data_IF_654405471042
#
_entry.id   IF_654405471042
#
_cell.length_a   1.000
_cell.length_b   1.000
_cell.length_c   1.000
_cell.angle_alpha   90.00
_cell.angle_beta   90.00
_cell.angle_gamma   90.00
#
_symmetry.space_group_name_H-M   'P 1'
#
loop_
_entity.id
_entity.type
_entity.pdbx_description
1 polymer ?
#
# COMPACT_ATOMS: atom_id res chain seq x y z
N UNK A 1 -0.70 6.46 -8.54
CA UNK A 1 -1.12 6.40 -7.05
C UNK A 1 -2.07 7.30 -6.72
N UNK A 2 -1.75 8.30 -7.10
CA UNK A 2 -3.42 9.15 -6.40
C UNK A 2 -4.31 8.70 -6.94
N UNK A 3 -4.65 8.40 -8.49
CA UNK A 3 -5.73 8.26 -9.34
C UNK A 3 -6.59 6.85 -8.46
N UNK A 4 -5.65 6.16 -7.09
CA UNK A 4 -6.43 4.62 -6.48
C UNK A 4 -6.77 5.10 -5.17
N UNK A 5 -6.78 6.46 -4.62
CA UNK A 5 -7.22 7.05 -3.41
C UNK A 5 -8.79 6.22 -3.46
N UNK A 6 -9.20 5.96 -2.40
CA UNK A 6 -10.22 5.36 -2.11
C UNK A 6 -10.44 4.21 -2.48
N UNK A 7 -9.58 3.67 -3.71
CA UNK A 7 -9.60 1.98 -4.07
C UNK A 7 -9.30 1.33 -3.18
N UNK A 8 -9.83 -0.30 -2.87
CA UNK A 8 -9.08 -1.20 -2.55
C UNK A 8 -8.00 -1.55 -3.58
N UNK A 9 -6.55 -1.98 -3.35
CA UNK A 9 -5.68 -2.46 -3.71
C UNK A 9 -5.20 -3.82 -3.38
N UNK A 10 -4.46 -4.51 -4.53
CA UNK A 10 -3.22 -5.25 -4.16
C UNK A 10 -2.02 -4.21 -4.96
N UNK A 11 -1.33 -4.02 -3.42
CA UNK A 11 0.21 -3.69 -3.84
C UNK A 11 1.36 -4.50 -3.79
N UNK A 12 2.25 -4.87 -4.85
CA UNK A 12 3.07 -5.69 -4.73
C UNK A 12 4.41 -5.01 -4.41
N UNK A 13 5.03 -4.76 -3.33
CA UNK A 13 5.96 -4.14 -2.57
C UNK A 13 7.58 -5.36 -2.70
N UNK A 14 8.58 -4.21 -2.75
CA UNK A 14 10.03 -4.40 -2.64
C UNK A 14 10.60 -5.18 -1.49
N UNK A 15 11.41 -6.25 -1.23
CA UNK A 15 12.14 -6.45 0.19
C UNK A 15 12.60 -5.98 0.97
N UNK A 16 13.05 -4.48 0.37
CA UNK A 16 13.10 -3.89 1.34
C UNK A 16 12.13 -2.73 1.96
N UNK A 17 11.17 -3.09 1.43
CA UNK A 17 9.75 -2.41 2.31
C UNK A 17 9.46 -2.64 3.67
N UNK A 18 10.24 -2.30 4.51
CA UNK A 18 10.57 -2.63 6.25
C UNK A 18 9.11 -2.78 7.36
N UNK A 19 7.90 -2.86 6.03
CA UNK A 19 6.90 -3.05 6.69
C UNK A 19 6.71 -5.01 7.03
N UNK A 20 6.76 -5.51 8.09
CA UNK A 20 6.09 -6.74 8.44
C UNK A 20 5.32 -6.95 7.64
N UNK A 21 5.14 -7.27 6.18
CA UNK A 21 4.35 -7.83 5.04
C UNK A 21 4.96 -8.64 4.58
N UNK A 22 4.23 -10.07 5.33
CA UNK A 22 4.35 -11.68 4.34
C UNK A 22 4.54 -10.97 2.98
N UNK A 23 5.69 -11.66 2.51
CA UNK A 23 5.77 -12.09 0.70
C UNK A 23 5.95 -10.73 -0.02
N UNK A 24 5.48 -9.66 0.30
CA UNK A 24 5.80 -8.99 -0.82
C UNK A 24 4.44 -8.88 -1.64
N UNK A 25 3.20 -8.73 -0.70
CA UNK A 25 2.34 -8.34 -1.36
C UNK A 25 1.23 -7.84 -0.38
N UNK A 26 0.73 -6.61 -0.22
CA UNK A 26 -0.28 -6.48 0.86
C UNK A 26 -1.48 -5.18 -0.07
N UNK A 27 -2.68 -6.06 0.92
CA UNK A 27 -4.16 -5.55 0.48
C UNK A 27 -4.52 -4.76 1.33
N UNK A 28 -5.46 -3.98 0.77
CA UNK A 28 -5.96 -2.99 1.65
C UNK A 28 -6.55 -1.83 1.27
N UNK A 29 -6.93 -0.64 1.63
CA UNK A 29 -7.42 0.49 0.95
C UNK A 29 -6.62 2.05 0.68
N UNK A 30 -6.56 2.33 -0.27
CA UNK A 30 -5.34 3.77 -0.34
C UNK A 30 -6.27 4.89 0.33
N UNK A 31 -5.50 5.33 1.55
CA UNK A 31 -6.78 6.60 2.10
C UNK A 31 -6.10 7.91 1.82
N UNK A 32 -4.89 7.57 1.35
CA UNK A 32 -3.69 8.91 1.03
C UNK A 32 -2.52 8.56 0.20
N UNK A 33 -2.36 9.28 -0.78
CA UNK A 33 -0.91 9.23 -1.90
C UNK A 33 -0.42 10.92 -2.20
N UNK A 34 0.26 11.05 -1.95
CA UNK A 34 1.48 12.29 -2.20
C UNK A 34 2.12 12.59 -3.29
N UNK A 35 2.76 11.59 -3.89
CA UNK A 35 3.80 10.96 -4.74
C UNK A 35 4.97 10.56 -4.76
N UNK A 36 5.46 10.90 -3.30
CA UNK A 36 6.59 9.94 -2.33
C UNK A 36 5.77 9.01 -1.34
N UNK A 37 5.02 8.92 -1.00
CA UNK A 37 4.11 8.27 0.12
C UNK A 37 2.93 8.13 0.25
N UNK A 38 2.54 6.43 0.16
CA UNK A 38 0.78 6.47 0.43
C UNK A 38 0.44 5.36 1.65
N UNK A 39 -0.55 6.08 2.43
CA UNK A 39 -1.20 5.82 3.39
C UNK A 39 -2.38 4.92 3.17
N UNK A 40 -2.16 3.49 3.95
CA UNK A 40 -2.96 2.02 3.30
C UNK A 40 -3.63 1.66 4.44
N UNK A 41 -4.77 1.61 5.11
CA UNK A 41 -5.62 0.37 5.67
C UNK A 41 -5.14 -0.91 5.42
N UNK A 42 -4.13 -1.75 6.10
CA UNK A 42 -4.75 -2.93 5.44
C UNK A 42 -5.90 -3.93 5.92
N UNK A 43 -6.45 -5.23 4.91
CA UNK A 43 -7.49 -5.76 5.05
C UNK A 43 -6.92 -6.74 6.43
N UNK A 44 -5.64 -7.34 6.73
CA UNK A 44 -5.32 -7.99 7.87
C UNK A 44 -5.26 -7.55 9.46
N UNK A 45 -5.12 -5.97 9.38
CA UNK A 45 -5.19 -5.14 10.10
C UNK A 45 -6.04 -4.13 10.12
N UNK A 46 -7.61 -4.22 10.20
CA UNK A 46 -8.17 -2.81 9.67
C UNK A 46 -8.41 -1.90 10.87
N UNK A 47 -8.79 -0.87 10.98
CA UNK A 47 -8.40 0.32 11.59
C UNK A 47 -6.68 1.06 11.92
N UNK A 48 -5.50 0.02 11.17
CA UNK A 48 -4.65 0.41 11.34
C UNK A 48 -3.80 1.05 10.40
N UNK A 49 -3.48 2.34 9.63
CA UNK A 49 -3.00 3.30 8.88
C UNK A 49 -1.12 2.41 8.58
N UNK A 50 -1.19 2.10 7.58
CA UNK A 50 0.47 2.23 7.40
C UNK A 50 0.82 2.91 6.19
N UNK A 51 1.47 3.89 6.48
CA UNK A 51 2.58 4.59 5.77
C UNK A 51 4.04 4.05 4.60
N UNK A 52 3.83 4.07 3.41
CA UNK A 52 4.77 3.02 2.55
C UNK A 52 5.20 4.42 1.53
N UNK A 53 6.77 4.31 1.68
CA UNK A 53 7.36 5.23 0.31
C UNK A 53 6.74 4.32 -0.98
N UNK A 54 6.66 5.59 -2.19
CA UNK A 54 6.28 4.35 -3.33
C UNK A 54 7.24 4.02 -4.27
N UNK A 55 8.66 4.75 -3.43
CA UNK A 55 10.21 3.79 -4.47
C UNK A 55 9.78 2.48 -4.07
N UNK A 56 9.12 1.68 -3.07
CA UNK A 56 9.17 0.37 -1.92
C UNK A 56 8.16 -0.07 -3.09
N UNK A 57 6.87 0.21 -3.97
CA UNK A 57 6.02 -0.51 -4.75
C UNK A 57 6.35 -0.15 -5.91
N UNK A 58 6.55 -1.76 -6.20
CA UNK A 58 6.61 -2.21 -7.84
C UNK A 58 5.25 -1.97 -8.74
N UNK A 59 4.22 -2.73 -8.37
CA UNK A 59 2.96 -2.36 -8.73
C UNK A 59 1.45 -1.94 -8.02
N UNK A 60 0.89 -1.82 -8.45
CA UNK A 60 -0.46 -1.24 -7.68
C UNK A 60 -1.13 -1.35 -8.40
N UNK A 61 -2.22 -2.73 -8.18
CA UNK A 61 -4.16 -2.56 -8.92
C UNK A 61 -5.01 -2.53 -7.94
N UNK A 62 -6.47 -2.38 -8.42
CA UNK A 62 -7.73 -1.89 -7.85
C UNK A 62 -8.11 -3.46 -8.18
N UNK A 63 -8.85 -3.88 -7.34
CA UNK A 63 -9.41 -5.09 -7.32
C UNK A 63 -11.10 -4.99 -6.70
#
# INVERSE_FOLDING_TARGET
MKALVGKRVVLDLTPAADTATARGKLLGTIDAADGLVLIIEPDEAPATRRSIHSHHVKNARPI
#
